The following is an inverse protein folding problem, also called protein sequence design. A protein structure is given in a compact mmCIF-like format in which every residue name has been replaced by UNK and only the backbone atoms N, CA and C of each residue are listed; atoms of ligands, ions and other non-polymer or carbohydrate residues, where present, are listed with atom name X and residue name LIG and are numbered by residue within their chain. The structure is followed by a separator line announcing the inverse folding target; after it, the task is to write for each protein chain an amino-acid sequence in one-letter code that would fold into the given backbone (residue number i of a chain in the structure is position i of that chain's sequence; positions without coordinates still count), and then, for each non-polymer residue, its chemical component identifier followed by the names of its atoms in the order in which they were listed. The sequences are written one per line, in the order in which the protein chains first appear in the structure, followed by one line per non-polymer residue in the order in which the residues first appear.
data_IF_171680148960
#
_entry.id   IF_171680148960
#
_cell.length_a   1.000
_cell.length_b   1.000
_cell.length_c   1.000
_cell.angle_alpha   90.00
_cell.angle_beta   90.00
_cell.angle_gamma   90.00
#
_symmetry.space_group_name_H-M   'P 1'
#
loop_
_entity.id
_entity.type
_entity.pdbx_description
1 polymer ?
#
# COMPACT_ATOMS: atom_id res chain seq x y z
N UNK A 1 18.59 7.02 -23.76
CA UNK A 1 18.38 5.35 -24.68
C UNK A 1 17.21 4.84 -23.72
N UNK A 2 16.54 3.64 -24.65
CA UNK A 2 15.63 2.84 -23.82
C UNK A 2 15.62 2.48 -22.93
N UNK A 3 17.14 1.71 -22.60
CA UNK A 3 17.39 1.21 -21.20
C UNK A 3 17.08 1.70 -20.40
N UNK A 4 16.90 3.53 -20.37
CA UNK A 4 17.15 4.18 -19.19
C UNK A 4 15.49 4.17 -18.55
N UNK A 5 14.54 4.53 -19.82
CA UNK A 5 13.27 3.92 -19.60
C UNK A 5 12.70 2.77 -19.26
N UNK A 6 13.50 1.64 -19.28
CA UNK A 6 13.28 0.54 -18.50
C UNK A 6 13.39 0.82 -17.18
N UNK A 7 14.47 1.09 -17.23
CA UNK A 7 15.43 1.11 -15.58
C UNK A 7 14.82 2.12 -14.37
N UNK A 8 13.42 2.44 -14.49
CA UNK A 8 12.66 2.98 -13.42
C UNK A 8 12.80 2.68 -11.90
N UNK A 9 13.13 3.56 -11.52
CA UNK A 9 13.23 3.45 -10.03
C UNK A 9 12.19 2.66 -9.42
N UNK A 10 12.03 1.96 -8.19
CA UNK A 10 10.89 1.55 -7.90
C UNK A 10 9.76 2.62 -7.48
N UNK A 11 11.04 3.70 -6.34
CA UNK A 11 9.97 4.94 -6.30
C UNK A 11 9.77 5.74 -7.47
N UNK A 12 10.17 5.61 -8.62
CA UNK A 12 9.10 6.42 -9.96
C UNK A 12 7.69 5.39 -10.44
N UNK A 13 7.92 4.21 -10.28
CA UNK A 13 7.23 3.36 -10.64
C UNK A 13 6.05 3.63 -9.28
N UNK A 14 6.29 3.69 -8.13
CA UNK A 14 4.64 4.01 -6.56
C UNK A 14 4.71 5.26 -7.61
N UNK A 15 5.31 6.03 -7.75
CA UNK A 15 4.12 7.68 -7.80
C UNK A 15 3.57 7.19 -9.23
N UNK A 16 3.93 6.74 -10.48
CA UNK A 16 3.19 6.44 -11.12
C UNK A 16 2.26 5.71 -11.05
N UNK A 17 1.48 4.69 -10.21
CA UNK A 17 0.94 3.66 -10.16
C UNK A 17 0.06 4.52 -9.22
N UNK A 18 0.48 4.95 -8.33
CA UNK A 18 -0.26 5.18 -7.28
C UNK A 18 -1.01 6.96 -7.37
N UNK A 19 -0.47 7.44 -8.16
CA UNK A 19 -1.58 8.47 -8.88
C UNK A 19 -2.87 8.14 -9.38
N UNK A 20 -2.32 7.18 -10.01
CA UNK A 20 -3.74 6.39 -10.61
C UNK A 20 -4.94 5.60 -9.59
N UNK A 21 -4.69 5.68 -8.43
CA UNK A 21 -5.52 5.65 -7.68
C UNK A 21 -6.27 6.53 -7.19
N UNK A 22 -7.94 6.46 -7.56
CA UNK A 22 -8.98 7.31 -6.92
C UNK A 22 -8.59 8.16 -5.86
N UNK A 23 -8.58 9.19 -5.23
CA UNK A 23 -8.69 10.14 -4.36
C UNK A 23 -6.93 10.36 -4.12
N UNK A 24 -6.09 9.57 -4.53
CA UNK A 24 -4.19 9.76 -4.20
C UNK A 24 -3.92 11.19 -3.85
N UNK A 25 -4.29 11.86 -5.17
CA UNK A 25 -3.52 13.10 -5.37
C UNK A 25 -4.28 13.64 -4.31
N UNK A 26 -5.74 13.95 -4.08
CA UNK A 26 -6.46 14.92 -3.07
C UNK A 26 -5.79 14.76 -1.73
N UNK A 27 -5.51 13.22 -1.51
CA UNK A 27 -5.26 12.84 -0.25
C UNK A 27 -3.97 13.36 0.38
N UNK A 28 -2.77 13.56 -0.96
CA UNK A 28 -1.36 13.64 -0.76
C UNK A 28 -1.45 15.30 -0.50
N UNK A 29 -2.83 15.86 -1.50
CA UNK A 29 -2.20 17.59 -1.08
C UNK A 29 -3.20 17.63 0.07
N UNK A 30 -3.82 17.30 0.84
CA UNK A 30 -4.74 17.48 1.69
C UNK A 30 -4.32 18.10 3.05
N UNK A 31 -4.82 19.40 3.75
CA UNK A 31 -4.03 20.12 4.91
C UNK A 31 -4.97 19.00 5.81
N UNK A 32 -3.99 18.90 6.83
CA UNK A 32 -3.88 18.08 8.27
C UNK A 32 -5.55 18.34 8.38
N UNK A 33 -6.38 19.67 8.24
CA UNK A 33 -7.94 19.33 8.65
C UNK A 33 -8.86 18.96 8.03
N UNK A 34 -8.20 18.82 6.20
CA UNK A 34 -9.28 17.79 5.37
C UNK A 34 -8.99 16.31 5.22
N UNK A 35 -7.84 15.97 5.51
CA UNK A 35 -7.16 14.70 5.39
C UNK A 35 -8.25 13.57 6.18
N UNK A 36 -8.46 14.17 6.94
CA UNK A 36 -9.77 12.70 8.06
C UNK A 36 -10.91 12.69 6.78
N UNK A 37 -11.33 13.72 6.28
CA UNK A 37 -12.63 14.01 5.71
C UNK A 37 -12.69 12.97 4.12
N UNK A 38 -11.22 13.68 3.72
CA UNK A 38 -10.97 12.89 2.37
C UNK A 38 -10.38 11.00 2.17
N UNK A 39 -9.41 10.76 3.73
CA UNK A 39 -9.53 9.47 4.09
C UNK A 39 -10.84 8.52 4.20
N UNK A 40 -12.19 9.54 4.75
CA UNK A 40 -12.99 8.53 4.82
C UNK A 40 -13.57 8.56 3.43
N UNK A 41 -13.62 9.31 2.74
CA UNK A 41 -13.98 9.06 1.27
C UNK A 41 -12.99 8.20 0.37
N UNK A 42 -11.90 8.13 0.38
CA UNK A 42 -11.25 7.22 -0.83
C UNK A 42 -10.32 5.92 0.19
N UNK A 43 -10.89 5.21 0.86
CA UNK A 43 -10.04 4.35 1.63
C UNK A 43 -9.12 3.38 1.03
N UNK A 44 -9.29 3.38 -0.20
CA UNK A 44 -8.32 2.91 -1.22
C UNK A 44 -6.96 3.44 -1.07
N UNK A 45 -6.87 4.99 -1.50
CA UNK A 45 -5.73 5.56 -1.68
C UNK A 45 -5.01 5.46 -0.52
N UNK A 46 -6.13 5.37 1.26
CA UNK A 46 -5.65 5.20 2.55
C UNK A 46 -4.28 3.54 2.85
N UNK A 47 -4.88 3.19 2.36
CA UNK A 47 -4.52 1.80 2.02
C UNK A 47 -3.08 1.57 1.58
N UNK A 48 -3.28 2.43 0.22
CA UNK A 48 -1.89 1.66 -0.73
C UNK A 48 -0.88 2.96 0.18
N UNK A 49 -1.14 4.11 1.16
CA UNK A 49 -0.39 5.02 1.69
C UNK A 49 0.30 4.01 2.71
N UNK A 50 -0.57 3.62 3.31
CA UNK A 50 -0.58 2.49 4.65
C UNK A 50 0.72 1.39 4.22
N UNK A 51 0.65 0.97 3.18
CA UNK A 51 1.19 -0.33 2.74
C UNK A 51 2.60 0.38 2.02
N UNK A 52 2.52 1.67 1.71
CA UNK A 52 4.19 1.67 1.08
C UNK A 52 4.83 2.47 2.48
N UNK A 53 4.00 3.23 3.44
CA UNK A 53 4.59 3.44 4.70
C UNK A 53 5.20 2.41 5.52
N UNK A 54 4.26 1.06 5.60
CA UNK A 54 4.70 -0.28 6.43
C UNK A 54 5.97 -0.81 5.95
N UNK A 55 6.34 -0.90 4.55
CA UNK A 55 7.23 -1.68 4.27
C UNK A 55 8.41 -2.32 4.79
N UNK A 56 9.13 -1.48 5.80
CA UNK A 56 9.89 -2.04 6.54
C UNK A 56 9.51 -1.85 8.13
N UNK A 57 8.59 -2.76 8.41
CA UNK A 57 8.14 -3.19 9.47
C UNK A 57 9.13 -3.82 10.41
N UNK A 58 9.75 -3.81 11.52
CA UNK A 58 10.66 -4.96 12.40
C UNK A 58 10.01 -6.14 12.61
N UNK A 59 8.90 -6.59 11.73
CA UNK A 59 8.45 -7.76 12.55
C UNK A 59 8.54 -8.25 11.13
N UNK A 60 9.19 -9.43 10.95
CA UNK A 60 9.86 -9.97 9.91
C UNK A 60 8.51 -10.41 8.70
N UNK A 61 7.73 -11.06 9.17
CA UNK A 61 6.94 -11.97 8.47
C UNK A 61 5.61 -10.93 8.22
N UNK A 62 5.23 -10.06 9.27
CA UNK A 62 4.66 -8.61 8.92
C UNK A 62 4.90 -7.67 7.87
N UNK A 63 6.11 -7.83 7.35
CA UNK A 63 6.99 -7.19 6.43
C UNK A 63 6.47 -7.79 5.37
N UNK A 64 6.69 -8.80 5.15
CA UNK A 64 6.94 -9.90 3.88
C UNK A 64 5.24 -9.64 3.37
N UNK A 65 4.29 -9.79 4.41
CA UNK A 65 2.72 -9.49 4.02
C UNK A 65 2.57 -8.24 3.48
N UNK A 66 3.38 -7.02 4.17
CA UNK A 66 3.30 -5.76 3.24
C UNK A 66 4.22 -5.96 2.00
N UNK A 67 5.51 -6.43 1.93
CA UNK A 67 6.06 -6.30 0.71
C UNK A 67 4.82 -7.04 -0.37
N UNK A 68 4.14 -8.09 -0.57
CA UNK A 68 3.78 -8.65 -1.11
C UNK A 68 2.12 -7.39 -1.78
N UNK A 69 1.85 -6.91 -0.76
CA UNK A 69 0.55 -5.88 -1.22
C UNK A 69 1.04 -4.92 -1.88
N UNK A 70 2.17 -4.61 -1.66
CA UNK A 70 2.83 -3.02 -2.36
C UNK A 70 3.04 -3.85 -3.49
N UNK A 71 3.95 -4.88 -4.14
CA UNK A 71 3.85 -5.22 -5.32
C UNK A 71 3.34 -5.58 -6.36
N UNK A 72 2.08 -6.20 -5.39
CA UNK A 72 0.76 -6.26 -6.36
C UNK A 72 0.50 -4.97 -6.85
N UNK A 73 -0.02 -3.65 -5.78
CA UNK A 73 -0.25 -2.61 -6.39
C UNK A 73 0.40 -2.35 -7.40
N UNK A 74 2.09 -2.19 -7.40
CA UNK A 74 2.80 -2.12 -8.57
C UNK A 74 2.49 -2.56 -10.13
N UNK A 75 2.41 -3.64 -9.81
CA UNK A 75 1.99 -4.79 -10.74
C UNK A 75 0.68 -4.46 -11.56
N UNK A 76 0.32 -3.39 -11.09
CA UNK A 76 -1.28 -3.26 -11.28
C UNK A 76 -2.93 -4.18 -11.31
N UNK A 77 -2.76 -4.77 -9.92
CA UNK A 77 -3.66 -5.54 -9.61
C UNK A 77 -4.83 -4.62 -8.86
N UNK A 78 -6.07 -5.14 -8.67
CA UNK A 78 -7.56 -4.52 -8.46
C UNK A 78 -6.99 -4.35 -6.94
N UNK A 79 -7.12 -2.99 -6.20
CA UNK A 79 -6.59 -2.49 -4.95
C UNK A 79 -7.80 -3.43 -3.91
N UNK A 80 -8.99 -3.73 -4.08
CA UNK A 80 -9.85 -3.83 -3.88
C UNK A 80 -9.15 -5.52 -3.48
N UNK A 81 -9.00 -6.36 -4.76
CA UNK A 81 -8.63 -7.74 -3.92
C UNK A 81 -6.89 -7.80 -3.61
N UNK A 82 -6.58 -6.80 -3.24
CA UNK A 82 -4.98 -6.69 -2.97
C UNK A 82 -4.88 -6.24 -1.61
N UNK A 83 -6.17 -5.99 -1.19
CA UNK A 83 -6.39 -5.25 0.27
C UNK A 83 -7.12 -6.74 0.95
N UNK A 84 -8.20 -7.30 -0.20
CA UNK A 84 -8.34 -8.65 1.04
C UNK A 84 -7.55 -9.65 1.01
N UNK A 85 -6.60 -9.68 0.20
CA UNK A 85 -5.30 -10.82 0.27
C UNK A 85 -5.01 -10.25 1.42
N UNK A 86 -4.16 -8.91 1.94
CA UNK A 86 -3.34 -8.41 2.64
C UNK A 86 -4.49 -8.61 3.80
N UNK A 87 -5.72 -7.82 4.15
CA UNK A 87 -6.67 -8.12 5.59
C UNK A 87 -6.50 -9.60 6.20
N UNK A 88 -6.61 -10.68 4.93
CA UNK A 88 -6.67 -11.91 5.16
C UNK A 88 -5.54 -12.08 6.04
N UNK A 89 -4.17 -12.40 5.00
CA UNK A 89 -2.92 -12.83 5.65
C UNK A 89 -2.82 -11.79 7.09
N UNK A 90 -2.94 -10.63 7.20
CA UNK A 90 -2.84 -10.02 8.87
C UNK A 90 -3.42 -10.84 9.73
N UNK A 91 -4.93 -11.09 9.28
CA UNK A 91 -5.83 -11.67 10.75
C UNK A 91 -4.81 -13.16 10.85
N UNK A 92 -4.75 -13.98 9.91
CA UNK A 92 -3.87 -14.85 9.74
C UNK A 92 -3.25 -15.17 10.56
N UNK A 93 -2.23 -13.82 10.46
CA UNK A 93 -0.66 -13.99 11.24
C UNK A 93 -1.26 -13.45 12.91
N UNK A 94 -1.98 -12.38 12.83
CA UNK A 94 -2.77 -12.28 14.60
C UNK A 94 -3.06 -13.46 15.22
N UNK A 95 -3.97 -14.41 14.38
CA UNK A 95 -4.55 -15.46 14.81
C UNK A 95 -3.55 -16.80 15.08
N UNK A 96 -2.27 -16.63 14.49
CA UNK A 96 -1.35 -17.59 15.24
C UNK A 96 -0.54 -17.51 16.01
N UNK A 97 -0.80 -15.91 16.42
CA UNK A 97 0.48 -14.86 17.46
C UNK A 97 0.15 -15.40 18.36
N UNK A 98 -1.62 -14.71 18.56
CA UNK A 98 -2.17 -14.90 19.61
C UNK A 98 -2.32 -15.20 20.77
N UNK A 99 -1.78 -16.41 20.63
CA UNK A 99 -2.42 -17.84 21.69
C UNK A 99 -0.73 -18.17 21.85
N UNK A 100 0.41 -17.29 21.71
CA UNK A 100 1.95 -17.45 21.47
C UNK A 100 2.88 -16.96 22.80
N UNK A 101 1.61 -16.57 23.71
CA UNK A 101 2.54 -16.04 25.24
C UNK A 101 2.50 -17.40 26.07
#
# INVERSE_FOLDING_TARGET
MSSNAMMKTLKERETIVFSTIPGMNELLQASPAQKAEIAAKYPDAVFAVVIASSLFNHNRELSEITQKAYFSILNGENIASVRFAYDKATDEYWERHMWDD
#
